data_IF_792168103330
#
_entry.id   IF_792168103330
#
_cell.length_a   1.000
_cell.length_b   1.000
_cell.length_c   1.000
_cell.angle_alpha   90.00
_cell.angle_beta   90.00
_cell.angle_gamma   90.00
#
_symmetry.space_group_name_H-M   'P 1'
#
loop_
_entity.id
_entity.type
_entity.pdbx_description
1 polymer ?
#
# COMPACT_ATOMS: atom_id res chain seq x y z
N UNK A 1 -9.39 -20.58 -18.76
CA UNK A 1 -9.75 -18.94 -18.14
C UNK A 1 -9.88 -18.17 -17.25
N UNK A 2 -9.95 -18.76 -15.78
CA UNK A 2 -9.55 -17.81 -14.53
C UNK A 2 -8.85 -17.44 -13.81
N UNK A 3 -7.55 -17.15 -14.81
CA UNK A 3 -6.43 -17.14 -14.54
C UNK A 3 -6.45 -15.76 -14.98
N UNK A 4 -7.04 -15.21 -16.09
CA UNK A 4 -6.60 -13.91 -16.75
C UNK A 4 -7.35 -12.71 -16.24
N UNK A 5 -8.55 -12.81 -15.46
CA UNK A 5 -9.40 -12.26 -14.85
C UNK A 5 -9.05 -11.80 -13.59
N UNK A 6 -8.11 -12.80 -13.15
CA UNK A 6 -7.54 -12.57 -11.24
C UNK A 6 -6.48 -11.99 -11.57
N UNK A 7 -5.79 -12.03 -12.69
CA UNK A 7 -4.22 -11.41 -13.27
C UNK A 7 -4.82 -9.96 -13.65
N UNK A 8 -5.92 -9.83 -14.26
CA UNK A 8 -6.39 -8.01 -14.46
C UNK A 8 -7.30 -7.61 -13.22
N UNK A 9 -7.65 -8.26 -12.19
CA UNK A 9 -8.38 -7.60 -11.45
C UNK A 9 -7.14 -6.94 -10.12
N UNK A 10 -5.89 -7.78 -10.00
CA UNK A 10 -5.01 -7.73 -9.24
C UNK A 10 -4.44 -6.36 -9.62
N UNK A 11 -3.98 -6.63 -11.07
CA UNK A 11 -2.96 -5.38 -11.60
C UNK A 11 -3.81 -4.11 -11.64
N UNK A 12 -5.40 -3.78 -11.53
CA UNK A 12 -6.05 -2.65 -11.43
C UNK A 12 -5.96 -2.04 -9.91
N UNK A 13 -6.05 -2.99 -9.09
CA UNK A 13 -5.99 -2.64 -7.47
C UNK A 13 -4.14 -2.20 -7.22
N UNK A 14 -3.32 -2.66 -7.79
CA UNK A 14 -2.11 -2.35 -7.46
C UNK A 14 -1.61 -1.10 -8.27
N UNK A 15 -2.29 -0.45 -9.60
CA UNK A 15 -2.21 0.77 -10.09
C UNK A 15 -3.00 1.62 -9.47
N UNK A 16 -3.90 1.19 -8.55
CA UNK A 16 -4.85 2.15 -7.88
C UNK A 16 -3.80 2.26 -6.25
N UNK A 17 -3.24 1.05 -5.86
CA UNK A 17 -2.43 0.86 -4.63
C UNK A 17 -1.07 2.55 -4.98
N UNK A 18 -0.39 2.05 -6.14
CA UNK A 18 0.74 3.05 -6.68
C UNK A 18 0.20 4.37 -6.65
N UNK A 19 -0.93 4.74 -6.94
CA UNK A 19 -1.62 6.11 -7.56
C UNK A 19 -1.68 6.47 -6.16
N UNK A 20 -2.21 6.34 -5.04
CA UNK A 20 -2.67 6.68 -3.43
C UNK A 20 -1.57 6.81 -3.52
N UNK A 21 -0.36 6.16 -3.20
CA UNK A 21 0.96 6.35 -2.59
C UNK A 21 1.40 7.23 -2.99
N UNK A 22 1.43 7.51 -4.01
CA UNK A 22 1.75 8.83 -5.69
C UNK A 22 1.59 9.96 -4.59
N UNK A 23 -0.15 9.76 -4.51
CA UNK A 23 -1.07 11.39 -4.25
C UNK A 23 -0.22 11.46 -2.58
N UNK A 24 -0.11 10.66 -1.87
CA UNK A 24 0.49 10.77 -0.37
C UNK A 24 1.36 11.34 -0.27
N UNK A 25 2.45 10.76 -1.00
CA UNK A 25 3.81 11.75 -0.99
C UNK A 25 3.49 13.27 -1.47
N UNK A 26 2.64 13.59 -2.57
CA UNK A 26 2.69 14.88 -3.17
C UNK A 26 1.75 15.73 -2.31
N UNK A 27 1.24 15.11 -1.41
CA UNK A 27 0.17 15.63 -0.14
C UNK A 27 0.92 15.37 0.93
N UNK A 28 2.09 15.54 1.19
CA UNK A 28 2.85 15.67 2.54
C UNK A 28 2.93 17.02 2.98
N UNK A 29 2.55 17.02 4.31
CA UNK A 29 2.63 18.59 5.12
C UNK A 29 3.74 19.18 4.64
N UNK A 30 3.87 20.74 3.94
CA UNK A 30 4.93 21.60 4.61
C UNK A 30 5.33 22.36 5.25
N UNK A 31 6.08 22.40 6.55
CA UNK A 31 6.00 23.20 7.13
C UNK A 31 6.00 24.83 6.46
N UNK A 32 4.83 25.65 6.97
CA UNK A 32 5.17 27.06 7.02
C UNK A 32 5.40 27.83 8.04
N UNK A 33 6.73 28.48 8.11
CA UNK A 33 6.94 29.51 8.97
C UNK A 33 6.44 31.02 9.27
N UNK A 34 5.37 30.71 10.24
CA UNK A 34 4.37 31.81 10.49
C UNK A 34 4.88 32.30 11.75
N UNK A 35 5.28 33.93 11.43
CA UNK A 35 5.88 34.89 12.72
C UNK A 35 4.50 34.96 13.46
N UNK A 36 4.34 35.53 14.97
CA UNK A 36 3.53 35.08 16.19
C UNK A 36 3.37 36.89 16.19
N UNK A 37 1.86 37.05 16.01
CA UNK A 37 1.31 38.27 16.33
C UNK A 37 1.85 39.72 17.26
N UNK A 38 2.67 39.12 18.37
CA UNK A 38 3.71 40.42 18.95
C UNK A 38 4.70 40.29 18.44
N UNK A 39 5.45 39.42 16.99
CA UNK A 39 6.77 39.34 16.46
C UNK A 39 7.78 38.82 17.31
N UNK A 40 7.53 38.30 18.72
CA UNK A 40 8.34 37.71 19.29
C UNK A 40 9.11 36.40 19.56
N UNK A 41 8.45 35.51 17.99
CA UNK A 41 9.05 34.04 17.84
C UNK A 41 8.17 33.85 16.93
N UNK A 42 9.27 33.35 15.58
CA UNK A 42 8.82 32.22 14.82
C UNK A 42 7.81 30.89 14.91
N UNK A 43 6.96 30.28 14.47
CA UNK A 43 6.77 29.46 14.60
C UNK A 43 6.16 28.07 13.28
N UNK A 44 6.41 27.07 13.03
CA UNK A 44 6.25 26.23 12.23
C UNK A 44 4.65 25.86 12.30
N UNK A 45 3.82 26.41 11.46
CA UNK A 45 2.33 25.91 10.87
C UNK A 45 2.37 25.04 9.81
N UNK A 46 1.67 23.76 10.73
CA UNK A 46 1.44 22.31 9.94
C UNK A 46 0.20 22.64 9.22
N UNK A 47 -0.48 22.33 7.95
CA UNK A 47 -1.67 22.24 6.97
C UNK A 47 -1.89 20.67 7.62
N UNK A 48 -3.64 20.64 8.11
CA UNK A 48 -3.81 19.46 8.26
C UNK A 48 -3.63 18.06 7.09
N UNK A 49 -2.81 17.27 6.88
CA UNK A 49 -2.49 16.70 6.07
C UNK A 49 -3.92 15.13 5.60
N UNK A 50 -4.01 15.30 4.51
CA UNK A 50 -5.02 14.32 4.17
C UNK A 50 -3.94 13.11 3.76
N UNK A 51 -2.85 13.21 3.55
CA UNK A 51 -1.52 12.44 2.93
C UNK A 51 -1.83 10.74 3.83
N UNK A 52 -2.16 10.74 5.03
CA UNK A 52 -2.48 9.61 5.88
C UNK A 52 -3.52 8.74 5.50
N UNK A 53 -4.58 9.56 4.97
CA UNK A 53 -5.65 9.18 4.68
C UNK A 53 -5.32 8.26 2.98
N UNK A 54 -4.46 8.48 2.10
CA UNK A 54 -4.29 7.99 1.16
C UNK A 54 -3.29 7.11 1.17
N UNK A 55 -2.29 7.02 1.82
CA UNK A 55 -1.39 5.94 2.68
C UNK A 55 -2.07 5.00 3.32
N UNK A 56 -3.14 4.49 4.22
CA UNK A 56 -4.48 3.92 4.52
C UNK A 56 -5.26 3.37 3.09
N UNK A 57 -5.47 3.84 2.48
CA UNK A 57 -6.58 3.63 1.38
C UNK A 57 -5.16 2.57 0.21
N UNK A 58 -4.31 2.81 0.24
CA UNK A 58 -3.01 2.15 -0.66
C UNK A 58 -3.17 0.69 0.27
N UNK A 59 -2.34 0.56 1.50
CA UNK A 59 -2.63 -0.20 2.48
C UNK A 59 -3.50 -1.31 2.27
N UNK A 60 -4.69 -0.87 1.92
CA UNK A 60 -5.94 -1.96 1.98
C UNK A 60 -6.20 -2.20 0.71
N UNK A 61 -5.91 -1.48 -0.58
CA UNK A 61 -5.61 -1.83 -1.85
C UNK A 61 -4.55 -2.63 -1.97
N UNK A 62 -3.54 -2.44 -1.55
CA UNK A 62 -2.13 -4.02 -1.48
C UNK A 62 -2.80 -5.41 -1.23
N UNK A 63 -3.79 -5.12 0.38
CA UNK A 63 -4.28 -5.90 1.12
C UNK A 63 -5.16 -6.59 -0.02
N UNK A 64 -6.41 -6.14 -0.48
CA UNK A 64 -7.19 -7.05 -0.98
C UNK A 64 -6.56 -7.38 -2.36
N UNK A 65 -5.31 -7.13 -2.66
CA UNK A 65 -4.70 -7.57 -4.15
C UNK A 65 -4.07 -9.02 -3.90
N UNK A 66 -3.49 -9.08 -2.64
CA UNK A 66 -2.76 -10.20 -2.01
C UNK A 66 -3.64 -10.99 -1.65
N UNK A 67 -4.83 -10.83 -1.29
CA UNK A 67 -6.14 -11.20 -0.19
C UNK A 67 -6.63 -12.49 -1.45
N UNK A 68 -6.90 -11.61 -2.75
CA UNK A 68 -7.27 -11.94 -4.07
C UNK A 68 -6.83 -13.13 -4.49
N UNK A 69 -5.49 -13.04 -4.16
CA UNK A 69 -4.21 -13.92 -4.88
C UNK A 69 -4.41 -15.09 -4.23
N UNK A 70 -4.12 -14.66 -2.72
CA UNK A 70 -3.89 -16.19 -1.81
C UNK A 70 -5.14 -16.78 -2.31
N UNK A 71 -6.62 -16.72 -2.22
CA UNK A 71 -7.94 -17.07 -1.94
C UNK A 71 -7.96 -18.07 -3.92
N UNK A 72 -7.36 -17.00 -4.86
CA UNK A 72 -7.24 -18.66 -6.06
C UNK A 72 -6.31 -19.31 -5.76
N UNK A 73 -4.98 -18.84 -5.56
CA UNK A 73 -4.33 -19.85 -5.82
C UNK A 73 -4.17 -21.00 -4.86
N UNK A 74 -5.32 -20.62 -3.70
CA UNK A 74 -4.77 -21.81 -2.44
C UNK A 74 -4.04 -21.34 -1.87
N UNK A 75 -2.82 -21.12 -1.95
CA UNK A 75 -1.74 -20.97 -0.93
C UNK A 75 -2.07 -19.92 -0.12
N UNK A 76 -1.62 -20.43 1.41
CA UNK A 76 -1.85 -19.62 2.95
C UNK A 76 -3.43 -20.60 3.05
N UNK A 77 -3.89 -20.16 2.20
CA UNK A 77 -6.00 -19.99 3.15
C UNK A 77 -6.61 -21.40 1.98
N UNK A 78 -7.21 -22.20 2.69
CA UNK A 78 -8.42 -23.34 2.51
C UNK A 78 -7.44 -24.04 1.72
N UNK A 79 -5.91 -24.60 1.00
CA UNK A 79 -5.12 -25.46 0.51
C UNK A 79 -4.89 -26.26 1.63
N UNK A 80 -3.69 -27.57 1.15
CA UNK A 80 -3.18 -28.34 1.64
C UNK A 80 -1.85 -27.69 2.19
N UNK A 81 -1.85 -28.12 3.73
CA UNK A 81 -0.53 -27.66 4.11
C UNK A 81 0.72 -27.46 3.29
N UNK A 82 1.46 -26.37 3.85
CA UNK A 82 3.17 -26.11 2.90
C UNK A 82 3.85 -27.18 2.49
N UNK A 83 3.37 -28.10 1.64
CA UNK A 83 4.61 -28.82 0.96
C UNK A 83 5.60 -27.75 0.52
N UNK A 84 6.86 -27.95 0.22
CA UNK A 84 7.47 -26.73 0.08
C UNK A 84 7.53 -27.12 -1.21
N UNK A 85 7.27 -26.29 -2.20
CA UNK A 85 7.70 -26.11 -3.71
C UNK A 85 8.28 -25.19 -4.48
N UNK A 86 8.78 -24.51 -4.93
CA UNK A 86 9.10 -23.29 -6.10
C UNK A 86 8.65 -22.08 -6.19
N UNK A 87 7.61 -22.42 -6.46
CA UNK A 87 6.55 -21.76 -6.96
C UNK A 87 6.02 -20.80 -5.52
N UNK A 88 6.27 -21.58 -4.75
CA UNK A 88 5.02 -21.50 -3.40
C UNK A 88 5.90 -20.30 -2.46
N UNK A 89 7.24 -20.97 -2.65
CA UNK A 89 8.55 -19.80 -1.99
C UNK A 89 8.15 -18.45 -2.39
N UNK A 90 8.57 -18.32 -3.92
CA UNK A 90 8.63 -17.37 -4.45
C UNK A 90 7.32 -16.34 -4.15
N UNK A 91 6.44 -17.27 -4.06
CA UNK A 91 4.89 -15.91 -3.84
C UNK A 91 5.47 -15.80 -2.50
N UNK A 92 5.47 -16.39 -1.17
CA UNK A 92 5.48 -15.49 -0.32
C UNK A 92 7.24 -14.60 -0.07
N UNK A 93 8.23 -14.92 -0.84
CA UNK A 93 9.09 -13.74 -1.05
C UNK A 93 8.48 -12.30 -1.67
N UNK A 94 7.60 -12.62 -2.90
CA UNK A 94 7.24 -12.14 -2.98
C UNK A 94 6.52 -10.91 -2.54
N UNK A 95 5.44 -11.89 -1.49
CA UNK A 95 4.78 -11.28 -0.48
C UNK A 95 5.23 -10.21 0.57
N UNK A 96 6.70 -10.86 1.01
CA UNK A 96 7.77 -10.14 2.04
C UNK A 96 8.09 -8.69 1.54
N UNK A 97 8.81 -8.93 0.26
CA UNK A 97 9.09 -8.33 0.19
C UNK A 97 7.99 -6.62 -0.77
N UNK A 98 6.60 -7.00 -1.07
CA UNK A 98 5.86 -5.85 -1.25
C UNK A 98 5.56 -4.97 -0.35
N UNK A 99 5.12 -6.18 1.32
CA UNK A 99 5.52 -5.43 2.10
C UNK A 99 6.50 -4.61 2.64
N UNK A 100 7.58 -5.22 2.66
CA UNK A 100 8.61 -4.15 3.31
C UNK A 100 8.66 -3.08 2.01
N UNK A 101 8.21 -2.97 0.98
CA UNK A 101 8.87 -2.05 0.14
C UNK A 101 7.39 -0.85 0.55
N UNK A 102 6.26 -1.45 1.03
CA UNK A 102 5.22 -0.22 1.29
C UNK A 102 5.36 0.44 2.73
N UNK A 103 6.31 0.22 3.53
CA UNK A 103 6.53 0.63 5.10
C UNK A 103 7.89 1.43 4.55
#
# INVERSE_FOLDING_TARGET
MASKLVIVAVLILDVIAFGLAVAAEQRRSTAKIVQDAGMDYNYCSYNKDISTGYGIGAFFCLLASQAIVMAASRCFCCGKALTPGGSRACALILFIVCWLTFF
#
